data_IF_111207079132
#
_entry.id   IF_111207079132
#
_cell.length_a   1.000
_cell.length_b   1.000
_cell.length_c   1.000
_cell.angle_alpha   90.00
_cell.angle_beta   90.00
_cell.angle_gamma   90.00
#
_symmetry.space_group_name_H-M   'P 1'
#
loop_
_entity.id
_entity.type
_entity.pdbx_description
1 polymer ?
#
# COMPACT_ATOMS: atom_id res chain seq x y z
N UNK A 1 10.26 11.58 -33.12
CA UNK A 1 9.52 10.09 -33.13
C UNK A 1 9.53 9.52 -31.39
N UNK A 2 10.84 9.58 -30.84
CA UNK A 2 11.00 9.34 -29.40
C UNK A 2 10.48 9.53 -28.22
N UNK A 3 10.40 11.31 -28.47
CA UNK A 3 9.63 12.16 -27.35
C UNK A 3 8.00 11.68 -27.37
N UNK A 4 7.14 11.46 -28.98
CA UNK A 4 6.11 10.92 -28.83
C UNK A 4 5.35 9.83 -28.31
N UNK A 5 6.75 8.33 -28.23
CA UNK A 5 6.57 7.46 -27.62
C UNK A 5 6.95 7.39 -26.13
N UNK A 6 7.70 8.44 -25.72
CA UNK A 6 7.96 8.83 -24.45
C UNK A 6 6.53 8.99 -23.68
N UNK A 7 5.73 9.99 -24.82
CA UNK A 7 4.86 10.86 -23.96
C UNK A 7 3.93 9.61 -23.67
N UNK A 8 3.46 9.34 -25.23
CA UNK A 8 2.61 8.19 -24.78
C UNK A 8 3.01 6.76 -23.93
N UNK A 9 3.91 6.68 -22.89
CA UNK A 9 4.16 5.51 -22.35
C UNK A 9 4.14 6.24 -21.26
N UNK A 10 4.28 7.85 -20.90
CA UNK A 10 3.74 8.13 -19.91
C UNK A 10 2.47 8.47 -19.45
N UNK A 11 1.80 8.28 -20.24
CA UNK A 11 0.02 8.73 -20.22
C UNK A 11 -0.47 7.09 -19.93
N UNK A 12 0.16 6.08 -20.50
CA UNK A 12 -0.52 4.43 -20.09
C UNK A 12 0.22 4.89 -18.92
N UNK A 13 0.85 4.62 -18.09
CA UNK A 13 1.77 4.78 -16.91
C UNK A 13 0.72 5.73 -15.90
N UNK A 14 0.21 6.72 -16.30
CA UNK A 14 -0.22 7.62 -15.45
C UNK A 14 -1.95 7.46 -15.28
N UNK A 15 -2.29 6.35 -16.72
CA UNK A 15 -3.43 5.83 -16.36
C UNK A 15 -4.14 4.67 -15.24
N UNK A 16 -2.87 3.72 -15.47
CA UNK A 16 -2.44 2.72 -14.50
C UNK A 16 -2.39 3.05 -13.39
N UNK A 17 -1.30 4.50 -12.71
CA UNK A 17 -1.36 5.37 -11.46
C UNK A 17 -2.93 5.51 -11.03
N UNK A 18 -3.90 6.03 -12.03
CA UNK A 18 -5.12 6.65 -11.16
C UNK A 18 -6.15 5.45 -11.67
N UNK A 19 -6.26 3.95 -11.70
CA UNK A 19 -6.99 3.11 -11.66
C UNK A 19 -6.39 2.95 -10.54
N UNK A 20 -5.24 2.53 -10.17
CA UNK A 20 -4.48 2.49 -8.61
C UNK A 20 -5.05 2.61 -7.71
N UNK A 21 -5.29 3.98 -7.42
CA UNK A 21 -5.90 5.26 -7.04
C UNK A 21 -6.88 5.07 -6.43
N UNK A 22 -8.13 4.88 -7.83
CA UNK A 22 -9.14 4.68 -7.70
C UNK A 22 -9.61 3.24 -6.94
N UNK A 23 -8.73 2.29 -6.89
CA UNK A 23 -8.78 0.91 -5.90
C UNK A 23 -8.76 1.35 -5.08
N UNK A 24 -7.74 2.12 -4.17
CA UNK A 24 -7.50 2.44 -3.15
C UNK A 24 -8.35 3.53 -2.34
N UNK A 25 -9.13 4.23 -3.23
CA UNK A 25 -10.09 4.96 -2.65
C UNK A 25 -11.27 4.33 -2.27
N UNK A 26 -11.85 3.37 -3.02
CA UNK A 26 -12.32 2.15 -2.56
C UNK A 26 -12.30 1.19 -1.65
N UNK A 27 -11.22 1.07 -1.01
CA UNK A 27 -10.66 0.23 -0.22
C UNK A 27 -10.86 1.03 0.89
N UNK A 28 -10.50 2.35 0.83
CA UNK A 28 -10.69 3.19 2.22
C UNK A 28 -12.05 3.37 2.56
N UNK A 29 -12.95 3.14 1.38
CA UNK A 29 -14.54 3.04 1.96
C UNK A 29 -15.25 1.52 2.42
N UNK A 30 -14.03 0.64 1.63
CA UNK A 30 -14.58 -0.91 1.99
C UNK A 30 -14.43 -0.82 3.67
N UNK A 31 -13.23 -0.44 3.90
CA UNK A 31 -12.71 -0.90 5.34
C UNK A 31 -13.16 0.58 6.50
N UNK A 32 -14.08 1.39 5.99
CA UNK A 32 -15.16 2.03 6.71
C UNK A 32 -16.37 0.99 6.85
N UNK A 33 -16.72 0.11 6.19
CA UNK A 33 -17.97 -0.60 6.00
C UNK A 33 -17.30 -2.05 6.42
N UNK A 34 -16.26 -2.26 7.06
CA UNK A 34 -15.51 -3.56 7.70
C UNK A 34 -16.40 -4.29 5.98
N UNK A 35 -15.83 -4.44 5.35
CA UNK A 35 -16.78 -5.30 4.28
C UNK A 35 -15.15 -5.92 3.71
N UNK A 36 -14.84 -6.99 4.43
CA UNK A 36 -13.78 -7.82 3.92
C UNK A 36 -13.72 -8.39 3.01
N UNK A 37 -14.73 -8.95 2.25
CA UNK A 37 -15.29 -9.49 1.34
C UNK A 37 -14.70 -8.88 -0.23
N UNK A 38 -14.96 -7.42 -0.37
CA UNK A 38 -15.19 -6.25 -0.76
C UNK A 38 -13.14 -5.89 -0.93
N UNK A 39 -12.54 -5.93 0.17
CA UNK A 39 -11.25 -5.75 0.54
C UNK A 39 -10.18 -6.87 -0.47
N UNK A 40 -10.92 -8.26 -0.24
CA UNK A 40 -9.74 -9.01 -0.65
C UNK A 40 -10.35 -8.76 -2.43
N UNK A 41 -10.98 -7.94 -3.07
CA UNK A 41 -11.27 -8.21 -4.22
C UNK A 41 -10.23 -6.84 -4.81
N UNK A 42 -10.42 -6.40 -3.53
CA UNK A 42 -9.47 -4.54 -3.59
C UNK A 42 -7.76 -5.30 -3.60
N UNK A 43 -7.71 -6.01 -2.80
CA UNK A 43 -6.35 -6.18 -2.80
C UNK A 43 -6.07 -7.23 -3.79
N UNK A 44 -6.55 -8.23 -4.74
CA UNK A 44 -6.48 -8.97 -5.81
C UNK A 44 -6.23 -7.59 -6.84
N UNK A 45 -6.94 -6.47 -7.18
CA UNK A 45 -6.73 -5.73 -8.15
C UNK A 45 -5.71 -4.97 -7.93
N UNK A 46 -5.09 -4.30 -6.57
CA UNK A 46 -3.87 -3.81 -6.48
C UNK A 46 -3.02 -4.64 -6.81
N UNK A 47 -2.83 -6.12 -6.35
CA UNK A 47 -1.28 -6.76 -7.18
C UNK A 47 -1.90 -6.71 -8.84
N UNK A 48 -2.78 -7.46 -9.14
CA UNK A 48 -2.53 -6.85 -10.75
C UNK A 48 -1.75 -5.46 -11.44
N UNK A 49 -2.40 -4.74 -10.81
CA UNK A 49 -2.24 -3.18 -10.93
C UNK A 49 -0.91 -3.23 -10.51
N UNK A 50 -0.08 -3.11 -9.84
CA UNK A 50 1.64 -2.92 -9.71
C UNK A 50 2.16 -3.86 -10.49
N UNK A 51 1.72 -4.94 -10.65
CA UNK A 51 2.13 -5.69 -11.47
C UNK A 51 2.44 -4.77 -13.17
N UNK A 52 1.70 -4.62 -13.72
CA UNK A 52 1.09 -3.60 -14.59
C UNK A 52 2.26 -2.63 -14.71
N UNK A 53 2.38 -2.17 -13.40
CA UNK A 53 3.24 -1.00 -13.12
C UNK A 53 4.85 -1.34 -13.23
N UNK A 54 5.20 -2.31 -12.62
CA UNK A 54 6.11 -3.03 -12.62
C UNK A 54 7.08 -3.41 -13.84
N UNK A 55 5.84 -3.75 -14.15
CA UNK A 55 5.92 -4.49 -16.70
C UNK A 55 6.40 -3.12 -17.02
N UNK A 56 5.67 -1.98 -16.69
CA UNK A 56 5.47 -0.77 -17.85
C UNK A 56 7.27 0.41 -16.95
N UNK A 57 7.92 -0.22 -16.12
CA UNK A 57 8.56 0.97 -15.56
C UNK A 57 9.92 0.82 -16.06
N UNK A 58 10.47 -0.42 -16.70
CA UNK A 58 11.74 -0.76 -17.77
C UNK A 58 11.52 0.16 -19.14
N UNK A 59 10.36 0.24 -19.33
CA UNK A 59 9.95 0.40 -20.86
C UNK A 59 10.19 2.34 -20.64
N UNK A 60 9.75 2.87 -19.61
CA UNK A 60 9.88 4.29 -19.64
C UNK A 60 11.23 4.61 -19.54
N UNK A 61 11.56 4.05 -18.40
CA UNK A 61 13.56 3.97 -18.15
C UNK A 61 14.42 4.43 -19.56
N UNK A 62 13.91 3.06 -20.45
CA UNK A 62 14.97 2.65 -21.59
C UNK A 62 14.42 4.16 -22.62
N UNK A 63 13.13 4.45 -22.43
CA UNK A 63 12.58 5.25 -23.54
C UNK A 63 13.35 7.15 -23.41
N UNK A 64 13.35 7.08 -21.64
CA UNK A 64 14.11 8.28 -21.23
C UNK A 64 15.63 8.29 -21.61
N UNK A 65 16.30 7.21 -20.91
CA UNK A 65 17.44 7.06 -21.72
C UNK A 65 17.79 7.27 -22.75
N UNK A 66 17.23 7.09 -23.79
CA UNK A 66 17.20 6.93 -25.59
C UNK A 66 17.05 8.66 -25.40
N UNK A 67 15.71 8.96 -25.05
CA UNK A 67 15.64 10.46 -25.73
C UNK A 67 16.99 11.52 -24.91
N UNK A 68 17.02 11.19 -23.45
CA UNK A 68 18.35 11.38 -22.98
C UNK A 68 19.55 11.65 -23.68
N UNK A 69 19.86 10.93 -24.55
CA UNK A 69 21.46 10.63 -25.09
C UNK A 69 21.18 11.04 -26.21
N UNK A 70 19.87 11.24 -27.09
CA UNK A 70 19.77 12.43 -28.49
C UNK A 70 19.69 13.82 -27.98
N UNK A 71 19.65 14.11 -26.49
CA UNK A 71 19.66 15.32 -26.22
C UNK A 71 20.73 16.30 -25.75
N UNK A 72 21.60 15.07 -26.16
CA UNK A 72 23.20 15.41 -25.24
C UNK A 72 22.98 15.41 -23.90
N UNK A 73 22.19 14.75 -23.31
CA UNK A 73 22.38 14.96 -21.75
C UNK A 73 22.58 13.60 -20.92
N UNK A 74 23.27 12.88 -19.96
CA UNK A 74 23.33 12.08 -19.59
C UNK A 74 22.06 11.09 -19.57
N UNK A 75 22.33 9.56 -19.89
CA UNK A 75 21.50 9.09 -19.70
C UNK A 75 20.41 8.48 -18.30
N UNK A 76 21.27 9.00 -17.27
CA UNK A 76 21.04 8.62 -16.18
C UNK A 76 19.97 9.93 -15.12
N UNK A 77 19.42 10.55 -15.98
CA UNK A 77 18.78 12.10 -15.77
C UNK A 77 17.56 11.44 -15.18
N UNK A 78 16.81 12.17 -14.57
CA UNK A 78 15.78 12.17 -14.17
C UNK A 78 14.76 12.89 -15.14
N UNK A 79 13.30 12.23 -14.93
CA UNK A 79 12.56 12.61 -16.19
C UNK A 79 12.16 13.78 -16.00
N UNK A 80 12.45 14.70 -14.84
CA UNK A 80 12.06 15.89 -14.35
C UNK A 80 12.91 17.22 -15.11
N UNK A 81 14.61 16.61 -15.18
CA UNK A 81 15.55 17.62 -15.60
C UNK A 81 15.06 17.60 -17.64
N UNK A 82 15.08 16.10 -17.65
CA UNK A 82 14.61 15.77 -19.21
C UNK A 82 13.58 16.72 -19.59
N UNK A 83 12.21 16.72 -18.84
CA UNK A 83 11.06 17.22 -19.61
C UNK A 83 11.73 18.88 -19.48
N UNK A 84 12.24 19.89 -18.36
CA UNK A 84 12.53 20.72 -18.03
C UNK A 84 13.71 21.42 -19.39
N UNK A 85 14.48 20.31 -19.75
CA UNK A 85 15.56 20.55 -20.90
C UNK A 85 14.68 20.87 -22.38
N UNK A 86 13.94 19.79 -22.41
CA UNK A 86 12.96 19.72 -23.71
C UNK A 86 12.12 21.22 -23.77
N UNK A 87 11.17 21.64 -22.35
CA UNK A 87 10.19 22.57 -21.94
C UNK A 87 10.84 23.64 -22.71
N UNK A 88 12.48 24.15 -22.30
CA UNK A 88 13.52 25.14 -22.53
C UNK A 88 13.57 25.12 -24.21
N UNK A 89 13.57 23.93 -24.73
CA UNK A 89 13.62 23.92 -26.39
C UNK A 89 11.80 24.37 -26.97
N UNK A 90 11.28 24.62 -26.42
CA UNK A 90 10.08 25.18 -26.69
C UNK A 90 8.83 23.86 -26.67
N UNK A 91 9.00 22.98 -26.57
CA UNK A 91 7.94 21.62 -26.38
C UNK A 91 7.69 21.54 -24.74
N UNK A 92 6.78 21.81 -24.33
CA UNK A 92 6.18 21.75 -22.71
C UNK A 92 5.21 20.72 -22.46
N UNK A 93 5.34 19.86 -23.32
CA UNK A 93 4.24 18.70 -23.54
C UNK A 93 4.63 17.54 -22.55
N UNK A 94 6.32 17.49 -22.30
CA UNK A 94 6.52 16.47 -21.68
C UNK A 94 6.29 16.89 -19.73
N UNK A 95 6.78 18.27 -19.90
CA UNK A 95 6.56 18.81 -18.39
C UNK A 95 5.25 18.62 -17.91
N UNK A 96 4.51 19.46 -18.64
CA UNK A 96 3.20 18.92 -18.44
C UNK A 96 2.87 17.86 -17.63
N UNK A 97 2.92 16.61 -18.63
CA UNK A 97 3.09 15.36 -18.56
C UNK A 97 3.58 14.39 -17.16
N UNK A 98 4.58 14.97 -17.02
CA UNK A 98 5.69 14.71 -16.22
C UNK A 98 4.81 14.83 -14.30
N UNK A 99 4.71 16.40 -14.50
CA UNK A 99 3.91 16.88 -13.51
C UNK A 99 2.52 16.05 -13.04
N UNK A 100 1.78 16.02 -13.83
CA UNK A 100 0.46 14.96 -14.02
C UNK A 100 0.74 13.72 -13.34
N UNK A 101 1.65 12.79 -13.89
CA UNK A 101 2.60 11.51 -13.29
C UNK A 101 2.82 11.44 -11.73
N UNK A 102 4.02 12.76 -11.92
CA UNK A 102 4.09 13.21 -10.24
C UNK A 102 2.67 13.21 -9.17
N UNK A 103 1.95 14.03 -9.16
CA UNK A 103 1.20 14.09 -8.70
C UNK A 103 -0.21 13.07 -8.66
N UNK A 104 -0.47 12.22 -9.54
CA UNK A 104 -1.04 11.39 -9.00
C UNK A 104 -0.50 10.02 -8.58
N UNK A 105 0.86 9.98 -8.66
CA UNK A 105 1.76 9.32 -7.37
C UNK A 105 2.05 9.49 -5.91
N UNK A 106 2.14 11.00 -5.86
CA UNK A 106 1.98 11.52 -4.55
C UNK A 106 0.44 11.08 -4.41
N UNK A 107 -0.74 10.98 -4.65
CA UNK A 107 -1.63 11.24 -4.13
C UNK A 107 -2.23 9.19 -3.57
N UNK A 108 -1.62 8.74 -4.99
CA UNK A 108 -1.70 7.12 -4.58
C UNK A 108 -0.63 7.11 -3.14
N UNK A 109 0.45 7.40 -3.04
CA UNK A 109 0.99 7.34 -1.63
C UNK A 109 0.28 7.54 -0.47
N UNK A 110 -0.37 9.11 -0.48
CA UNK A 110 -1.32 9.33 0.62
C UNK A 110 -2.58 8.88 0.96
N UNK A 111 -3.29 8.01 -0.18
CA UNK A 111 -4.07 7.71 -0.07
C UNK A 111 -3.40 5.88 0.69
N UNK A 112 -2.31 5.27 -0.08
CA UNK A 112 -2.30 4.02 0.50
C UNK A 112 -1.29 4.30 2.13
N UNK A 113 -0.69 5.13 2.49
CA UNK A 113 -0.65 5.44 4.14
C UNK A 113 -1.30 5.75 4.99
N UNK A 114 -2.75 6.27 4.15
CA UNK A 114 -4.39 6.46 5.03
C UNK A 114 -4.79 4.91 5.05
N UNK A 115 -4.89 4.19 4.38
CA UNK A 115 -5.80 3.17 4.17
C UNK A 115 -4.91 1.60 5.32
N UNK A 116 -3.50 1.81 5.41
CA UNK A 116 -2.46 1.37 6.01
C UNK A 116 -2.99 2.14 7.75
N UNK A 117 -2.51 3.26 8.24
CA UNK A 117 -3.24 3.89 9.29
C UNK A 117 -4.38 3.18 9.85
N UNK A 118 -5.79 3.35 9.04
CA UNK A 118 -6.80 2.83 9.24
C UNK A 118 -6.57 1.20 9.64
N UNK A 119 -6.07 0.23 8.61
CA UNK A 119 -5.76 -0.71 9.26
C UNK A 119 -5.04 -1.57 10.50
N UNK A 120 -4.38 -1.07 10.49
CA UNK A 120 -3.28 -0.53 11.68
C UNK A 120 -4.20 -0.26 12.91
N UNK A 121 -5.14 0.58 13.23
CA UNK A 121 -6.05 1.20 14.42
C UNK A 121 -7.47 -0.15 14.42
N UNK A 122 -7.80 -0.75 13.06
CA UNK A 122 -8.60 -1.36 12.86
C UNK A 122 -8.12 -2.91 13.93
N UNK A 123 -6.92 -2.74 13.38
CA UNK A 123 -5.61 -4.46 14.24
C UNK A 123 -5.54 -3.64 15.40
N UNK A 124 -5.31 -2.95 16.19
CA UNK A 124 -5.34 -2.26 17.72
C UNK A 124 -6.81 -2.21 18.21
N UNK A 125 -8.04 -2.12 17.10
CA UNK A 125 -9.12 -2.22 18.43
C UNK A 125 -9.21 -3.72 18.51
N UNK A 126 -9.36 -4.88 17.14
CA UNK A 126 -10.19 -6.36 17.58
C UNK A 126 -8.91 -6.67 18.57
N UNK A 127 -7.39 -6.45 18.59
CA UNK A 127 -6.62 -6.99 19.53
C UNK A 127 -7.12 -6.61 20.88
N UNK A 128 -7.32 -5.31 21.19
CA UNK A 128 -8.43 -4.66 22.62
C UNK A 128 -9.41 -5.48 22.93
N UNK A 129 -10.39 -6.03 22.13
CA UNK A 129 -12.04 -6.25 22.46
C UNK A 129 -11.32 -7.43 22.55
N UNK A 130 -10.80 -8.51 21.72
CA UNK A 130 -10.22 -9.92 22.05
C UNK A 130 -9.42 -9.97 23.77
N UNK A 131 -8.72 -8.84 24.69
CA UNK A 131 -8.34 -9.10 25.38
C UNK A 131 -8.96 -8.87 26.46
N UNK A 132 -10.06 -7.93 26.21
CA UNK A 132 -11.40 -7.74 27.33
C UNK A 132 -12.04 -8.92 27.00
N UNK A 133 -12.87 -9.60 26.42
CA UNK A 133 -13.56 -10.75 26.40
C UNK A 133 -12.83 -11.85 26.88
N UNK A 134 -11.47 -12.04 26.93
CA UNK A 134 -10.34 -13.33 27.34
C UNK A 134 -10.90 -13.31 28.74
N UNK A 135 -10.30 -11.36 29.09
CA UNK A 135 -10.22 -11.18 30.70
C UNK A 135 -11.50 -11.65 31.37
N UNK A 136 -12.92 -11.13 30.57
CA UNK A 136 -13.95 -11.30 31.07
C UNK A 136 -14.45 -12.78 31.35
N UNK A 137 -14.07 -13.55 30.51
CA UNK A 137 -14.12 -15.51 30.51
C UNK A 137 -13.29 -15.48 31.50
N UNK A 138 -12.16 -15.39 31.64
CA UNK A 138 -11.21 -15.80 32.98
C UNK A 138 -11.54 -15.37 33.58
N UNK A 139 -12.20 -14.05 33.73
CA UNK A 139 -13.22 -13.52 35.62
C UNK A 139 -14.23 -14.29 35.94
N UNK A 140 -15.27 -14.45 34.95
CA UNK A 140 -16.67 -15.52 35.02
C UNK A 140 -15.74 -17.04 35.30
N UNK A 141 -15.36 -17.37 34.99
CA UNK A 141 -14.59 -19.00 35.63
C UNK A 141 -14.16 -18.54 36.82
N UNK A 142 -13.93 -17.44 37.40
CA UNK A 142 -13.21 -17.28 38.84
C UNK A 142 -14.72 -17.35 39.85
N UNK A 143 -15.55 -16.84 39.84
CA UNK A 143 -16.73 -16.88 40.71
C UNK A 143 -17.77 -17.79 40.37
N UNK A 144 -17.56 -18.93 41.24
CA UNK A 144 -18.68 -19.71 41.26
C UNK A 144 -19.90 -19.46 41.73
N UNK A 145 -21.11 -20.44 41.66
CA UNK A 145 -22.42 -19.19 42.54
C UNK A 145 -22.23 -19.09 43.88
N UNK A 146 -21.56 -19.28 44.95
CA UNK A 146 -21.06 -19.35 46.49
C UNK A 146 -19.91 -17.86 46.71
N UNK A 147 -19.40 -17.10 45.58
CA UNK A 147 -18.65 -16.18 45.97
C UNK A 147 -17.28 -16.57 46.47
N UNK A 148 -16.95 -17.61 46.29
CA UNK A 148 -15.28 -18.32 46.90
C UNK A 148 -14.35 -18.38 45.54
N UNK A 149 -13.20 -17.59 45.43
CA UNK A 149 -12.05 -17.80 45.13
C UNK A 149 -11.74 -19.57 44.83
N UNK A 150 -12.23 -20.19 43.32
CA UNK A 150 -11.25 -21.51 43.32
C UNK A 150 -9.68 -21.20 43.59
N UNK A 151 -9.30 -21.94 44.43
CA UNK A 151 -7.43 -22.71 44.44
C UNK A 151 -7.52 -23.11 43.33
N UNK A 152 -6.72 -22.95 42.36
CA UNK A 152 -5.95 -23.79 41.49
C UNK A 152 -5.39 -24.58 42.10
N UNK A 153 -5.48 -26.04 42.55
CA UNK A 153 -4.84 -27.35 42.98
C UNK A 153 -3.59 -27.32 41.83
N UNK A 154 -2.61 -26.86 42.42
CA UNK A 154 -1.67 -27.16 41.88
C UNK A 154 -1.58 -28.53 41.97
N UNK A 155 -1.93 -29.48 40.49
CA UNK A 155 -1.45 -30.99 40.60
C UNK A 155 0.44 -31.12 41.04
N UNK A 156 0.33 -31.79 42.06
CA UNK A 156 1.24 -32.53 42.44
C UNK A 156 2.01 -33.04 41.32
N UNK A 157 3.46 -32.37 40.92
CA UNK A 157 4.48 -33.07 40.60
C UNK A 157 5.25 -33.96 41.44
N UNK A 158 4.84 -35.35 41.64
CA UNK A 158 5.41 -36.57 41.80
C UNK A 158 6.70 -36.27 41.70
N UNK A 159 8.12 -35.79 42.06
CA UNK A 159 9.41 -36.31 41.67
C UNK A 159 9.64 -37.59 42.16
N UNK A 160 9.47 -38.26 42.44
CA UNK A 160 10.25 -39.97 42.49
C UNK A 160 11.48 -39.51 42.47
N UNK A 161 12.20 -39.21 43.47
CA UNK A 161 14.06 -39.34 43.99
C UNK A 161 13.67 -40.67 43.73
N UNK A 162 14.22 -41.72 43.20
CA UNK A 162 14.88 -42.83 43.90
C UNK A 162 16.74 -42.95 43.63
N UNK A 163 16.88 -43.65 45.03
CA UNK A 163 18.31 -43.63 45.23
C UNK A 163 19.64 -43.81 43.90
#
# INVERSE_FOLDING_TARGET
MELKKLIEEIVVQNGLLNELLAVLERETAEMGDVNISAMSISNQTKEELTGKIAEHSPVIQSAISQLSAREGIPGTVSLGVLAEHIAKKGNRELLIKQQQIRATAERVQQVASLNREIAERFSESVASSFNLITRLMNQSNVYGPAGGYKPQSVGSVMINREA
#
